data_IF_120418205584
#
_entry.id   IF_120418205584
#
_cell.length_a   1.000
_cell.length_b   1.000
_cell.length_c   1.000
_cell.angle_alpha   90.00
_cell.angle_beta   90.00
_cell.angle_gamma   90.00
#
_symmetry.space_group_name_H-M   'P 1'
#
loop_
_entity.id
_entity.type
_entity.pdbx_description
1 polymer ?
#
# COMPACT_ATOMS: atom_id res chain seq x y z
N UNK A 1 -9.61 20.32 2.17
CA UNK A 1 -9.76 19.17 2.68
C UNK A 1 -10.35 19.53 4.08
N UNK A 2 -11.25 19.21 4.43
CA UNK A 2 -11.93 19.42 6.07
C UNK A 2 -11.60 18.27 7.11
N UNK A 3 -11.49 18.53 8.18
CA UNK A 3 -11.42 17.87 9.36
C UNK A 3 -12.41 16.13 9.32
N UNK A 4 -14.01 16.91 8.92
CA UNK A 4 -15.21 15.70 8.90
C UNK A 4 -14.51 14.68 7.36
N UNK A 5 -14.00 15.31 6.05
CA UNK A 5 -13.47 14.73 5.29
C UNK A 5 -12.35 13.83 5.79
N UNK A 6 -11.70 14.27 6.63
CA UNK A 6 -10.31 12.86 7.52
C UNK A 6 -10.68 11.96 8.11
N UNK A 7 -11.95 12.42 9.13
CA UNK A 7 -12.99 11.29 9.69
C UNK A 7 -13.12 10.61 8.93
N UNK A 8 -14.36 10.74 7.58
CA UNK A 8 -15.29 9.99 6.73
C UNK A 8 -14.36 9.18 6.08
N UNK A 9 -13.07 9.39 5.83
CA UNK A 9 -12.01 8.72 4.71
C UNK A 9 -11.44 7.56 5.60
N UNK A 10 -11.26 7.97 7.15
CA UNK A 10 -10.56 6.89 7.85
C UNK A 10 -11.80 5.90 8.07
N UNK A 11 -13.06 6.57 8.54
CA UNK A 11 -14.30 5.54 9.21
C UNK A 11 -14.29 4.47 7.75
N UNK A 12 -14.41 5.02 6.32
CA UNK A 12 -14.43 4.17 5.26
C UNK A 12 -13.09 3.00 5.04
N UNK A 13 -11.99 3.66 5.34
CA UNK A 13 -10.91 2.56 5.36
C UNK A 13 -11.28 1.46 6.27
N UNK A 14 -11.29 1.91 7.48
CA UNK A 14 -11.40 1.02 8.72
C UNK A 14 -12.94 0.12 8.37
N UNK A 15 -14.11 0.46 7.94
CA UNK A 15 -15.35 -0.12 7.37
C UNK A 15 -14.44 -1.33 6.54
N UNK A 16 -13.92 -0.88 5.35
CA UNK A 16 -13.53 -1.76 3.95
C UNK A 16 -12.49 -3.04 4.79
N UNK A 17 -11.73 -2.78 5.62
CA UNK A 17 -10.87 -3.68 6.44
C UNK A 17 -11.22 -4.60 7.23
N UNK A 18 -11.98 -3.75 7.88
CA UNK A 18 -12.94 -5.13 8.93
C UNK A 18 -13.92 -5.85 8.11
N UNK A 19 -14.77 -5.32 7.25
CA UNK A 19 -15.71 -6.26 6.36
C UNK A 19 -14.47 -7.49 5.28
N UNK A 20 -13.13 -7.11 5.38
CA UNK A 20 -12.05 -7.95 4.44
C UNK A 20 -11.49 -8.86 5.53
N UNK A 21 -11.45 -8.47 6.76
CA UNK A 21 -10.86 -9.25 7.74
C UNK A 21 -12.01 -10.86 8.07
N UNK A 22 -13.24 -10.39 8.05
CA UNK A 22 -14.27 -11.55 7.89
C UNK A 22 -13.93 -12.12 6.59
N UNK A 23 -14.10 -11.75 5.17
CA UNK A 23 -13.65 -12.36 4.13
C UNK A 23 -13.07 -11.16 2.45
N UNK A 24 -12.07 -11.65 2.81
CA UNK A 24 -11.08 -10.25 1.66
C UNK A 24 -12.04 -9.73 0.55
N UNK A 25 -12.77 -11.44 0.19
CA UNK A 25 -13.32 -10.84 -1.55
C UNK A 25 -14.65 -10.04 -0.97
N UNK A 26 -14.97 -10.30 -0.01
CA UNK A 26 -16.35 -8.62 0.22
C UNK A 26 -15.79 -7.62 1.19
N UNK A 27 -14.79 -7.00 1.02
CA UNK A 27 -14.12 -6.26 1.49
C UNK A 27 -14.51 -4.43 0.59
N UNK A 28 -15.15 -4.82 -0.66
CA UNK A 28 -15.58 -4.10 -1.30
C UNK A 28 -17.24 -4.10 -1.45
N UNK A 29 -17.54 -4.75 -0.42
CA UNK A 29 -18.93 -4.66 -0.46
C UNK A 29 -19.45 -3.08 0.62
N UNK A 30 -19.95 -2.00 -0.26
CA UNK A 30 -19.71 -0.80 -0.17
C UNK A 30 -21.14 0.03 0.39
N UNK A 31 -22.05 -0.95 0.69
CA UNK A 31 -23.48 -0.81 1.39
C UNK A 31 -23.46 0.30 2.55
N UNK A 32 -23.74 1.04 2.39
CA UNK A 32 -23.96 2.02 3.39
C UNK A 32 -23.12 2.89 3.40
N UNK A 33 -21.83 2.82 2.58
CA UNK A 33 -21.05 3.81 2.67
C UNK A 33 -21.13 4.89 2.06
N UNK A 34 -22.16 6.39 2.34
CA UNK A 34 -22.51 7.04 1.47
C UNK A 34 -21.23 8.21 1.11
N UNK A 35 -20.28 8.71 1.73
CA UNK A 35 -18.98 9.67 1.06
C UNK A 35 -18.43 8.55 -0.21
N UNK A 36 -18.06 7.28 -0.24
CA UNK A 36 -17.12 7.00 -1.41
C UNK A 36 -17.50 7.56 -2.65
N UNK A 37 -18.25 7.59 -2.90
CA UNK A 37 -17.86 8.33 -4.33
C UNK A 37 -17.53 9.95 -4.39
N UNK A 38 -17.72 10.39 -3.50
CA UNK A 38 -17.37 11.97 -3.49
C UNK A 38 -15.81 11.69 -2.72
N UNK A 39 -15.30 11.52 -2.03
CA UNK A 39 -14.30 11.02 -1.45
C UNK A 39 -13.24 10.16 -1.99
N UNK A 40 -13.56 8.79 -2.58
CA UNK A 40 -12.49 8.10 -3.53
C UNK A 40 -12.77 8.16 -4.74
N UNK A 41 -14.12 8.22 -4.94
CA UNK A 41 -14.80 7.77 -6.78
C UNK A 41 -14.74 6.90 -6.82
N UNK A 42 -15.32 5.89 -6.06
CA UNK A 42 -15.63 4.55 -6.07
C UNK A 42 -15.00 3.42 -5.39
N UNK A 43 -15.04 2.50 -5.87
CA UNK A 43 -14.68 1.17 -4.90
C UNK A 43 -12.92 1.09 -5.54
N UNK A 44 -12.51 1.88 -6.95
CA UNK A 44 -11.69 1.88 -7.35
C UNK A 44 -10.46 2.89 -6.89
N UNK A 45 -10.85 3.93 -6.45
CA UNK A 45 -9.86 4.73 -5.34
C UNK A 45 -9.66 4.64 -4.05
N UNK A 46 -10.79 3.62 -3.30
CA UNK A 46 -11.10 2.79 -2.02
C UNK A 46 -9.81 1.64 -2.73
N UNK A 47 -9.39 1.12 -3.08
CA UNK A 47 -8.22 0.27 -3.48
C UNK A 47 -7.01 1.07 -3.76
N UNK A 48 -6.95 1.97 -5.03
CA UNK A 48 -5.87 2.66 -5.03
C UNK A 48 -5.65 3.47 -3.69
N UNK A 49 -6.31 4.12 -2.59
CA UNK A 49 -5.55 4.65 -1.50
C UNK A 49 -5.20 3.77 -0.30
N UNK A 50 -5.57 2.51 -0.93
CA UNK A 50 -4.89 1.33 0.30
C UNK A 50 -4.12 1.02 -0.14
N UNK A 51 -4.03 0.78 -1.68
CA UNK A 51 -2.38 0.10 -2.31
C UNK A 51 -1.14 1.26 -1.73
N UNK A 52 -1.89 2.65 -1.94
CA UNK A 52 -1.14 3.84 -1.50
C UNK A 52 -0.65 3.79 -0.05
N UNK A 53 -1.32 3.44 0.90
CA UNK A 53 -0.99 3.03 2.52
C UNK A 53 -0.02 1.93 2.40
N UNK A 54 -0.66 1.04 1.88
CA UNK A 54 0.51 -0.07 1.32
C UNK A 54 1.95 -0.09 1.47
N UNK A 55 2.24 0.72 0.02
CA UNK A 55 3.08 0.78 -0.67
C UNK A 55 4.11 1.91 0.39
N UNK A 56 3.44 3.34 0.81
CA UNK A 56 4.06 4.64 1.64
C UNK A 56 4.73 3.44 3.10
N UNK A 57 4.32 2.54 3.81
CA UNK A 57 4.68 1.28 4.42
C UNK A 57 5.50 0.72 4.65
N UNK A 58 5.46 0.01 3.07
CA UNK A 58 6.63 -0.50 2.55
C UNK A 58 7.55 -0.31 2.11
N UNK A 59 7.97 1.16 1.72
CA UNK A 59 8.81 1.92 1.57
C UNK A 59 9.97 1.93 3.01
N UNK A 60 8.88 2.38 4.15
CA UNK A 60 9.56 2.12 5.27
C UNK A 60 10.67 0.95 5.83
N UNK A 61 9.37 0.17 5.53
CA UNK A 61 10.10 -1.20 5.81
C UNK A 61 11.46 -1.67 4.79
N UNK A 62 11.39 -1.38 3.86
CA UNK A 62 12.20 -1.86 3.04
C UNK A 62 14.07 -0.46 3.23
N UNK A 63 13.89 0.61 3.61
CA UNK A 63 14.67 1.35 4.44
C UNK A 63 15.75 0.99 5.45
N UNK A 64 14.39 0.69 6.34
CA UNK A 64 14.74 -0.06 7.71
C UNK A 64 15.80 -1.52 7.37
N UNK A 65 15.11 -2.63 6.34
CA UNK A 65 15.83 -3.24 6.08
C UNK A 65 17.50 -3.24 5.69
N UNK A 66 17.39 -2.05 4.64
CA UNK A 66 18.76 -1.78 4.02
C UNK A 66 19.48 -1.49 5.60
N UNK A 67 19.08 -0.67 5.77
CA UNK A 67 20.15 -0.05 7.08
C UNK A 67 20.53 -0.92 8.29
N UNK A 68 19.50 -2.39 8.28
CA UNK A 68 20.65 -3.50 8.80
C UNK A 68 21.12 -4.37 8.33
N UNK A 69 21.40 -4.24 6.93
CA UNK A 69 21.66 -5.35 6.35
C UNK A 69 20.86 -6.07 6.03
N UNK A 70 19.75 -6.49 6.28
CA UNK A 70 18.93 -7.35 6.21
C UNK A 70 18.65 -7.50 4.94
N UNK A 71 18.22 -8.27 4.17
CA UNK A 71 17.09 -8.91 2.92
C UNK A 71 16.23 -7.92 2.57
N UNK A 72 15.96 -7.38 1.34
CA UNK A 72 14.76 -6.32 1.05
C UNK A 72 13.30 -6.86 1.68
N UNK A 73 13.44 -8.32 1.09
CA UNK A 73 12.19 -8.97 0.98
C UNK A 73 11.77 -9.46 2.06
N UNK A 74 12.69 -9.50 3.66
CA UNK A 74 12.26 -9.21 5.14
C UNK A 74 11.24 -8.47 5.55
N UNK A 75 11.76 -7.31 4.56
CA UNK A 75 10.49 -5.49 4.92
C UNK A 75 9.10 -5.98 4.57
N UNK A 76 8.97 -6.85 3.43
CA UNK A 76 7.62 -7.33 2.67
C UNK A 76 7.01 -8.26 3.55
N UNK A 77 7.95 -9.11 4.15
CA UNK A 77 7.38 -9.99 5.02
C UNK A 77 6.91 -9.31 6.81
N UNK A 78 7.75 -8.89 6.54
CA UNK A 78 7.28 -8.38 8.23
C UNK A 78 5.86 -6.76 8.09
N UNK A 79 6.05 -6.40 6.54
CA UNK A 79 5.08 -5.75 6.69
C UNK A 79 3.72 -6.26 6.51
N UNK A 80 3.37 -7.63 5.76
CA UNK A 80 2.50 -8.57 5.63
C UNK A 80 2.10 -9.06 6.56
N UNK A 81 2.85 -9.78 7.72
CA UNK A 81 2.15 -9.97 9.08
C UNK A 81 2.15 -8.96 10.07
N UNK A 82 2.26 -7.54 10.03
CA UNK A 82 1.54 -6.42 10.79
C UNK A 82 0.16 -6.26 9.83
N UNK A 83 -0.26 -6.49 9.06
CA UNK A 83 -1.30 -5.89 7.99
C UNK A 83 -1.95 -6.91 7.42
N UNK A 84 -1.84 -8.32 7.57
CA UNK A 84 -2.21 -9.34 6.85
C UNK A 84 -3.58 -9.21 6.29
N UNK A 85 -4.72 -8.42 6.67
CA UNK A 85 -5.60 -8.16 6.40
C UNK A 85 -6.06 -7.22 5.10
N UNK A 86 -4.97 -6.31 5.12
CA UNK A 86 -4.70 -5.42 3.70
C UNK A 86 -4.13 -5.85 2.89
N UNK A 87 -3.17 -6.93 3.25
CA UNK A 87 -2.54 -7.68 2.16
C UNK A 87 -3.60 -8.84 1.47
N UNK A 88 -4.35 -9.57 2.17
CA UNK A 88 -4.99 -10.52 1.49
C UNK A 88 -6.33 -9.74 0.63
N UNK A 89 -6.56 -8.80 1.38
CA UNK A 89 -7.62 -8.07 0.64
C UNK A 89 -7.00 -7.12 -0.84
N UNK A 90 -5.80 -6.42 -0.73
CA UNK A 90 -5.45 -6.34 -2.57
C UNK A 90 -4.95 -7.12 -2.73
N UNK A 91 -4.46 -8.78 -2.37
CA UNK A 91 -4.31 -9.82 -3.38
C UNK A 91 -5.48 -10.22 -4.10
N UNK A 92 -6.58 -10.13 -3.07
CA UNK A 92 -7.77 -11.10 -3.61
C UNK A 92 -8.36 -9.73 -4.89
N UNK A 93 -8.35 -8.56 -5.12
CA UNK A 93 -8.81 -7.76 -6.12
C UNK A 93 -7.58 -7.38 -6.99
N UNK A 94 -6.50 -7.92 -7.43
CA UNK A 94 -5.16 -7.70 -7.64
C UNK A 94 -5.77 -8.41 -9.11
N UNK A 95 -6.49 -9.62 -9.10
CA UNK A 95 -7.15 -9.92 -10.57
C UNK A 95 -7.78 -9.56 -11.06
N UNK A 96 -8.55 -8.18 -10.72
CA UNK A 96 -10.24 -8.17 -11.24
C UNK A 96 -9.78 -6.50 -11.41
N UNK A 97 -8.94 -5.83 -10.91
CA UNK A 97 -8.40 -4.13 -10.91
C UNK A 97 -7.53 -4.37 -11.84
N UNK A 98 -7.58 -3.43 -13.03
CA UNK A 98 -6.36 -3.18 -13.94
C UNK A 98 -5.62 -2.51 -13.03
N UNK A 99 -6.03 -1.21 -12.59
CA UNK A 99 -5.28 0.01 -11.72
C UNK A 99 -4.46 -0.65 -10.60
N UNK A 100 -5.13 -1.73 -9.79
CA UNK A 100 -4.49 -2.43 -8.77
C UNK A 100 -3.38 -3.46 -9.15
N UNK A 101 -3.24 -3.99 -10.71
CA UNK A 101 -1.95 -4.93 -11.27
C UNK A 101 -1.24 -3.98 -11.88
N UNK A 102 -0.97 -2.73 -12.13
CA UNK A 102 -0.27 -1.39 -12.72
C UNK A 102 0.50 -1.11 -11.20
N UNK A 103 -0.25 -0.81 -10.06
CA UNK A 103 0.41 -0.49 -8.67
C UNK A 103 1.08 -1.49 -8.03
N UNK A 104 0.36 -3.07 -8.23
CA UNK A 104 1.50 -3.99 -7.31
C UNK A 104 2.56 -4.18 -8.35
N UNK A 105 2.66 -3.87 -9.99
CA UNK A 105 3.60 -3.73 -10.77
C UNK A 105 4.74 -2.89 -10.15
N UNK A 106 4.21 -1.46 -9.79
CA UNK A 106 5.25 -0.65 -9.09
C UNK A 106 5.81 -1.15 -8.17
N UNK A 107 4.82 -1.70 -6.97
CA UNK A 107 5.20 -2.40 -5.51
C UNK A 107 6.56 -3.52 -6.12
N UNK A 108 6.44 -4.40 -6.85
CA UNK A 108 7.59 -4.95 -6.95
C UNK A 108 8.47 -4.32 -7.57
N UNK A 109 8.43 -2.88 -8.21
CA UNK A 109 9.65 -2.35 -8.79
C UNK A 109 10.21 -1.46 -7.76
N UNK A 110 9.83 -1.20 -6.91
CA UNK A 110 9.93 -0.54 -5.72
C UNK A 110 11.05 -1.60 -4.67
N UNK A 111 10.52 -2.57 -5.02
CA UNK A 111 11.62 -3.68 -3.52
C UNK A 111 12.73 -4.36 -4.91
N UNK A 112 12.67 -4.49 -5.89
CA UNK A 112 13.75 -4.71 -6.31
C UNK A 112 14.56 -3.27 -6.52
N UNK A 113 14.19 -1.77 -6.80
CA UNK A 113 15.10 -0.64 -6.57
C UNK A 113 15.81 -1.03 -5.37
N UNK A 114 14.98 -1.21 -4.16
CA UNK A 114 16.08 -1.11 -2.75
C UNK A 114 17.08 -2.83 -2.44
N UNK A 115 16.18 -3.54 -3.28
CA UNK A 115 17.26 -4.81 -3.70
C UNK A 115 18.81 -4.20 -4.16
N UNK A 116 18.67 -3.78 -5.72
CA UNK A 116 20.52 -3.33 -6.26
C UNK A 116 20.51 -2.05 -5.40
N UNK A 117 19.61 -0.84 -5.44
CA UNK A 117 20.37 0.44 -4.69
C UNK A 117 19.96 1.31 -6.26
N UNK A 118 19.23 0.90 -7.08
CA UNK A 118 19.22 1.27 -8.65
C UNK A 118 17.85 1.26 -9.46
N UNK A 119 17.37 2.21 -9.94
CA UNK A 119 16.39 2.37 -10.66
C UNK A 119 15.88 1.59 -11.83
N UNK A 120 15.01 1.19 -11.85
CA UNK A 120 14.52 0.24 -13.36
C UNK A 120 15.57 0.53 -14.51
N UNK A 121 15.74 1.89 -14.88
CA UNK A 121 16.32 2.48 -15.55
C UNK A 121 17.33 2.51 -15.68
N UNK A 122 18.62 2.05 -14.59
CA UNK A 122 19.95 2.26 -14.26
C UNK A 122 20.17 3.06 -13.50
N UNK A 123 19.82 4.06 -13.39
CA UNK A 123 19.76 5.08 -12.73
C UNK A 123 20.16 5.05 -10.81
N UNK A 124 21.15 5.37 -9.94
CA UNK A 124 21.81 5.44 -8.73
C UNK A 124 19.89 5.88 -7.89
N UNK A 125 19.61 4.97 -7.18
CA UNK A 125 18.51 6.13 -5.93
C UNK A 125 19.39 6.75 -5.33
N UNK A 126 18.58 7.92 -5.41
CA UNK A 126 19.55 9.22 -4.59
C UNK A 126 19.64 8.68 -3.21
N UNK A 127 20.12 8.20 -2.48
CA UNK A 127 20.37 8.21 -1.05
C UNK A 127 21.29 9.84 -0.88
N UNK A 128 20.33 10.75 -0.24
CA UNK A 128 20.44 11.38 0.95
C UNK A 128 21.55 11.09 2.11
N UNK A 129 22.91 10.73 1.59
CA UNK A 129 23.71 10.71 2.61
C UNK A 129 24.15 11.68 3.27
N UNK A 130 23.55 11.79 4.81
CA UNK A 130 23.81 12.68 5.99
C UNK A 130 25.56 12.64 6.01
N UNK A 131 26.02 13.66 5.32
CA UNK A 131 27.33 13.99 5.72
C UNK A 131 27.55 14.57 6.39
N UNK A 132 27.16 14.12 7.94
CA UNK A 132 27.39 15.06 8.71
C UNK A 132 29.11 15.71 8.90
N UNK A 133 28.86 16.80 8.75
CA UNK A 133 30.59 17.28 8.41
C UNK A 133 30.19 17.71 10.63
#
# INVERSE_FOLDING_TARGET
MTWSDVHARTFIIETVLERARRNPEHGLQLDGLLEVERLFGGAGGVLLALQHRWNTHLAVKLDFAIEKGAPTQSGWDELAAEQPTLRALLDAYSRRSLALRSARRSEQLMIAEHATGRRPDGNPVLRLTKTIA
#
